data_IF_467358599269
#
_entry.id   IF_467358599269
#
_cell.length_a   1.000
_cell.length_b   1.000
_cell.length_c   1.000
_cell.angle_alpha   90.00
_cell.angle_beta   90.00
_cell.angle_gamma   90.00
#
_symmetry.space_group_name_H-M   'P 1'
#
loop_
_entity.id
_entity.type
_entity.pdbx_description
1 polymer ?
#
# COMPACT_ATOMS: atom_id res chain seq x y z
N UNK A 1 -13.22 5.14 6.38
CA UNK A 1 -12.01 4.57 7.18
C UNK A 1 -10.59 4.77 6.44
N UNK A 2 -10.60 4.36 4.75
CA UNK A 2 -9.67 5.65 3.99
C UNK A 2 -8.55 6.35 4.49
N UNK A 3 -9.11 7.61 4.88
CA UNK A 3 -9.11 9.04 5.51
C UNK A 3 -8.43 8.77 6.97
N UNK A 4 -8.97 8.09 7.84
CA UNK A 4 -8.33 7.93 8.70
C UNK A 4 -6.76 7.23 8.42
N UNK A 5 -6.84 5.99 8.05
CA UNK A 5 -5.29 5.45 7.82
C UNK A 5 -4.45 6.12 6.69
N UNK A 6 -5.21 7.12 6.09
CA UNK A 6 -4.34 8.37 5.67
C UNK A 6 -3.54 9.00 6.47
N UNK A 7 -4.64 9.37 7.66
CA UNK A 7 -3.78 10.56 8.42
C UNK A 7 -2.36 9.91 9.40
N UNK A 8 -2.65 8.61 9.82
CA UNK A 8 -2.00 7.60 10.51
C UNK A 8 -0.62 7.37 9.85
N UNK A 9 -0.86 7.49 8.28
CA UNK A 9 0.50 7.38 7.30
C UNK A 9 1.65 8.46 7.66
N UNK A 10 0.32 9.36 7.80
CA UNK A 10 0.87 11.31 7.21
C UNK A 10 1.53 11.44 8.88
N UNK A 11 0.68 11.01 9.99
CA UNK A 11 1.66 11.00 11.30
C UNK A 11 3.05 9.78 11.13
N UNK A 12 2.74 9.14 11.11
CA UNK A 12 4.26 8.20 11.12
C UNK A 12 5.26 8.63 10.12
N UNK A 13 5.57 9.59 9.31
CA UNK A 13 5.82 10.64 8.34
C UNK A 13 6.79 11.80 9.28
N UNK A 14 5.42 12.54 10.07
CA UNK A 14 5.52 13.67 10.48
C UNK A 14 6.64 14.26 10.84
N UNK A 15 7.65 13.25 11.65
CA UNK A 15 8.55 13.63 12.53
C UNK A 15 9.77 13.59 11.10
N UNK A 16 9.83 13.27 10.44
CA UNK A 16 11.15 12.85 9.34
C UNK A 16 11.34 14.36 8.53
N UNK A 17 12.43 14.69 8.63
CA UNK A 17 12.39 15.98 8.06
C UNK A 17 12.74 16.12 6.60
N UNK A 18 13.28 14.57 6.31
CA UNK A 18 13.39 13.97 4.52
C UNK A 18 12.11 13.95 3.74
N UNK A 19 11.04 14.00 4.41
CA UNK A 19 9.38 13.54 3.85
C UNK A 19 8.55 14.84 4.25
N UNK A 20 8.21 15.26 3.41
CA UNK A 20 6.80 15.70 3.30
C UNK A 20 5.95 15.59 2.88
N UNK A 21 4.78 15.33 3.81
CA UNK A 21 3.41 14.27 3.73
C UNK A 21 2.27 15.42 3.49
N UNK A 22 1.21 15.26 2.11
CA UNK A 22 0.46 15.99 1.69
C UNK A 22 -0.40 14.83 1.69
N UNK A 23 -2.32 15.06 2.58
CA UNK A 23 -3.05 14.35 2.44
C UNK A 23 -4.18 14.68 0.91
N UNK A 24 -4.65 13.78 0.28
CA UNK A 24 -5.69 14.43 -0.93
C UNK A 24 -6.71 13.33 -0.50
N UNK A 25 -7.55 14.19 -0.74
CA UNK A 25 -8.88 13.31 -0.56
C UNK A 25 -9.18 13.04 -2.16
N UNK A 26 -9.04 12.27 -2.91
CA UNK A 26 -9.53 12.17 -4.46
C UNK A 26 -10.84 11.97 -4.70
N UNK A 27 -11.44 12.30 -4.85
CA UNK A 27 -13.08 12.20 -5.26
C UNK A 27 -13.16 12.17 -6.84
N UNK A 28 -13.91 11.89 -7.63
CA UNK A 28 -14.50 11.80 -8.75
C UNK A 28 -15.51 12.65 -9.13
N UNK A 29 -15.52 13.63 -9.96
CA UNK A 29 -13.77 14.02 -10.49
C UNK A 29 -12.44 14.93 -9.57
N UNK A 30 -11.64 14.22 -9.93
CA UNK A 30 -10.46 14.94 -9.26
C UNK A 30 -9.43 16.13 -10.12
N UNK A 31 -9.82 17.07 -11.02
CA UNK A 31 -9.55 17.51 -11.63
C UNK A 31 -7.97 18.60 -11.15
N UNK A 32 -7.63 18.73 -10.10
CA UNK A 32 -6.38 18.95 -9.35
C UNK A 32 -5.56 17.84 -9.19
N UNK A 33 -5.78 16.27 -9.45
CA UNK A 33 -4.95 15.39 -9.09
C UNK A 33 -3.64 15.43 -10.24
N UNK A 34 -4.00 15.40 -11.32
CA UNK A 34 -2.77 15.24 -12.51
C UNK A 34 -1.57 16.48 -11.77
N UNK A 35 -1.80 17.27 -11.57
CA UNK A 35 -1.09 18.65 -11.06
C UNK A 35 -0.49 17.98 -9.77
N UNK A 36 -1.30 17.68 -8.89
CA UNK A 36 -0.49 16.80 -7.81
C UNK A 36 0.73 15.97 -8.12
N UNK A 37 0.04 14.76 -8.54
CA UNK A 37 0.95 14.00 -9.11
C UNK A 37 2.03 14.32 -10.01
N UNK A 38 2.31 15.17 -10.47
CA UNK A 38 3.34 15.75 -11.17
C UNK A 38 4.23 16.24 -10.33
N UNK A 39 4.04 16.78 -9.28
CA UNK A 39 4.52 17.45 -7.87
C UNK A 39 5.48 16.65 -6.78
N UNK A 40 4.91 15.00 -6.82
CA UNK A 40 5.14 14.40 -6.24
C UNK A 40 6.07 13.65 -6.20
N UNK A 41 7.06 13.06 -5.45
CA UNK A 41 8.08 12.10 -5.23
C UNK A 41 8.13 10.64 -5.08
N UNK A 42 6.58 10.35 -4.53
CA UNK A 42 5.53 9.24 -4.40
C UNK A 42 4.61 9.11 -3.99
N UNK A 43 3.57 8.60 -4.18
CA UNK A 43 1.67 8.46 -4.02
C UNK A 43 2.09 7.30 -3.05
N UNK A 44 1.14 6.95 -1.84
CA UNK A 44 0.37 6.07 -0.94
C UNK A 44 -0.97 6.06 -1.50
N UNK A 45 -1.47 5.09 -1.98
CA UNK A 45 -2.62 4.73 -2.87
C UNK A 45 -3.59 4.41 -1.52
N UNK A 46 -4.76 4.41 -0.86
CA UNK A 46 -5.36 3.60 0.47
C UNK A 46 -6.45 4.37 -0.08
N UNK A 47 -7.39 3.71 -0.89
CA UNK A 47 -9.13 4.28 -1.32
C UNK A 47 -9.51 3.30 -1.96
N UNK A 48 -10.91 3.36 -2.69
CA UNK A 48 -11.92 2.19 -2.67
C UNK A 48 -11.42 1.95 -4.68
N UNK A 49 -11.07 0.99 -5.31
CA UNK A 49 -10.83 0.32 -6.17
C UNK A 49 -9.84 1.00 -6.98
N UNK A 50 -8.43 0.60 -6.37
CA UNK A 50 -7.62 1.76 -7.28
C UNK A 50 -7.28 1.98 -8.98
N UNK A 51 -7.59 0.36 -9.12
CA UNK A 51 -7.73 -0.11 -11.06
C UNK A 51 -8.68 1.22 -11.40
N UNK A 52 -9.52 1.15 -10.96
CA UNK A 52 -10.89 2.35 -11.71
C UNK A 52 -10.55 3.62 -11.34
N UNK A 53 -10.28 4.05 -10.36
CA UNK A 53 -9.77 5.38 -9.72
C UNK A 53 -8.51 5.84 -10.69
N UNK A 54 -7.40 5.05 -11.50
CA UNK A 54 -7.00 5.43 -12.03
C UNK A 54 -7.24 5.38 -13.79
N UNK A 55 -8.26 4.23 -14.12
CA UNK A 55 -8.37 4.61 -15.43
C UNK A 55 -9.68 5.04 -15.82
N UNK A 56 -10.74 5.03 -14.98
CA UNK A 56 -11.89 5.66 -15.73
C UNK A 56 -11.45 7.03 -15.96
N UNK A 57 -10.39 7.83 -15.53
CA UNK A 57 -10.22 9.00 -16.26
C UNK A 57 -8.55 9.38 -17.26
N UNK A 58 -8.54 9.48 -18.28
CA UNK A 58 -7.17 9.42 -18.81
C UNK A 58 -6.69 10.61 -18.99
N UNK A 59 -6.90 11.69 -18.38
CA UNK A 59 -5.69 12.38 -17.88
C UNK A 59 -5.28 11.72 -16.37
N UNK A 60 -5.75 10.99 -15.91
CA UNK A 60 -5.42 10.47 -14.56
C UNK A 60 -4.61 9.14 -15.12
N UNK A 61 -4.92 8.65 -15.59
CA UNK A 61 -4.01 7.30 -15.98
C UNK A 61 -2.80 7.80 -16.81
N UNK A 62 -2.85 8.97 -17.64
CA UNK A 62 -1.58 9.58 -17.92
C UNK A 62 -0.61 9.79 -17.12
N UNK A 63 -1.28 10.68 -15.99
CA UNK A 63 -0.15 11.51 -14.94
C UNK A 63 0.25 9.89 -13.89
N UNK A 64 -0.12 8.98 -13.90
CA UNK A 64 -0.15 7.93 -13.33
C UNK A 64 1.36 7.19 -13.65
N UNK A 65 0.90 7.47 -15.53
CA UNK A 65 2.04 7.22 -16.18
C UNK A 65 3.08 7.74 -16.10
N UNK A 66 2.99 8.51 -16.50
CA UNK A 66 4.30 9.84 -16.20
C UNK A 66 4.90 9.77 -14.96
N UNK A 67 4.30 9.63 -13.63
CA UNK A 67 4.89 9.63 -12.57
C UNK A 67 6.03 8.51 -12.51
N UNK A 68 5.04 7.62 -12.98
CA UNK A 68 6.34 6.31 -12.84
C UNK A 68 7.08 5.94 -13.76
N UNK A 69 7.02 6.46 -14.96
CA UNK A 69 8.15 6.66 -15.97
C UNK A 69 9.30 7.59 -15.47
N UNK A 70 9.14 8.41 -14.34
CA UNK A 70 10.31 9.42 -13.52
C UNK A 70 11.09 8.48 -13.04
N UNK A 71 10.67 7.44 -12.73
CA UNK A 71 11.39 6.72 -11.34
C UNK A 71 10.34 6.92 -10.03
N UNK A 72 9.70 7.35 -9.78
CA UNK A 72 8.83 8.10 -8.66
C UNK A 72 8.02 6.56 -7.68
N UNK A 73 7.74 7.32 -6.55
CA UNK A 73 7.84 5.82 -5.74
C UNK A 73 6.13 5.48 -5.38
N UNK A 74 5.49 4.54 -5.34
CA UNK A 74 4.05 3.95 -5.71
C UNK A 74 4.05 3.15 -4.33
N UNK A 75 3.01 3.28 -3.49
CA UNK A 75 2.94 2.59 -2.62
C UNK A 75 1.23 2.06 -2.70
N UNK A 76 0.55 1.18 -2.24
CA UNK A 76 -0.95 0.59 -2.73
C UNK A 76 -1.05 -0.43 -1.59
N UNK A 77 -2.42 0.39 -0.92
CA UNK A 77 -2.56 -0.47 0.03
C UNK A 77 -3.93 -0.93 0.35
N UNK A 78 -4.38 -2.22 0.54
CA UNK A 78 -5.84 -2.58 0.68
C UNK A 78 -6.67 -2.85 -0.29
N UNK A 79 -7.85 -2.44 -0.50
CA UNK A 79 -8.79 -2.20 -1.68
C UNK A 79 -8.33 -0.80 -2.91
N UNK A 80 -7.32 -0.26 -2.41
CA UNK A 80 -6.38 0.11 -3.76
C UNK A 80 -5.56 -0.38 -4.53
N UNK A 81 -5.76 -1.92 -4.08
CA UNK A 81 -5.14 -2.37 -5.24
C UNK A 81 -6.21 -3.21 -6.12
N UNK A 82 -6.95 -2.72 -5.96
CA UNK A 82 -8.31 -3.33 -6.53
C UNK A 82 -8.95 -2.95 -7.99
N UNK A 83 -8.69 -3.64 -8.92
CA UNK A 83 -9.21 -3.91 -10.32
C UNK A 83 -10.68 -4.58 -10.62
N UNK A 84 -11.74 -4.48 -10.86
CA UNK A 84 -12.96 -4.95 -11.26
C UNK A 84 -13.07 -5.86 -12.38
N UNK A 85 -12.72 -4.73 -13.37
CA UNK A 85 -12.41 -4.37 -14.68
C UNK A 85 -11.14 -5.39 -15.19
N UNK A 86 -11.11 -6.11 -16.21
CA UNK A 86 -9.67 -7.48 -16.56
C UNK A 86 -9.11 -6.09 -17.18
N UNK A 87 -9.63 -5.38 -17.72
CA UNK A 87 -8.86 -4.45 -19.06
C UNK A 87 -8.07 -3.05 -18.38
N UNK A 88 -8.35 -2.78 -16.59
CA UNK A 88 -7.61 -2.18 -15.50
C UNK A 88 -6.56 -2.82 -15.23
N UNK A 89 -6.37 -4.47 -15.19
CA UNK A 89 -5.49 -5.11 -14.63
C UNK A 89 -4.18 -4.95 -15.19
N UNK A 90 -4.28 -5.16 -16.29
CA UNK A 90 -2.59 -4.84 -16.86
C UNK A 90 -2.20 -3.77 -16.97
N UNK A 91 -2.60 -2.51 -17.02
CA UNK A 91 -2.11 -1.39 -16.69
C UNK A 91 -1.92 -0.96 -15.09
N UNK A 92 -2.86 -1.41 -14.20
CA UNK A 92 -2.35 -1.23 -12.86
C UNK A 92 -1.07 -1.96 -12.06
N UNK A 93 -0.65 -3.37 -13.30
CA UNK A 93 0.26 -4.37 -12.65
C UNK A 93 1.69 -3.36 -13.31
N UNK A 94 1.66 -2.60 -14.32
CA UNK A 94 2.85 -2.05 -14.89
C UNK A 94 3.24 -0.91 -13.86
N UNK A 95 2.37 -0.04 -13.01
CA UNK A 95 2.28 0.70 -12.02
C UNK A 95 2.77 0.10 -10.85
N UNK A 96 2.03 -0.94 -10.32
CA UNK A 96 2.19 -1.52 -8.87
C UNK A 96 2.95 -2.94 -8.70
N UNK A 97 2.99 -3.89 -9.85
CA UNK A 97 3.62 -5.07 -9.68
C UNK A 97 3.11 -6.05 -8.70
N UNK A 98 1.41 -6.08 -8.26
CA UNK A 98 0.33 -6.90 -8.13
C UNK A 98 -0.64 -5.89 -8.15
N UNK A 99 -1.74 -6.59 -8.09
CA UNK A 99 -3.43 -6.60 -8.09
C UNK A 99 -4.28 -7.52 -7.82
N UNK A 100 -5.24 -6.84 -7.17
CA UNK A 100 -6.46 -7.77 -6.70
C UNK A 100 -7.55 -7.75 -7.31
N UNK A 101 -7.24 -7.98 -8.96
CA UNK A 101 -7.71 -7.95 -10.28
C UNK A 101 -8.58 -9.21 -10.83
N UNK A 102 -9.57 -8.86 -11.91
CA UNK A 102 -10.18 -9.65 -12.57
C UNK A 102 -11.68 -10.07 -11.64
N UNK A 103 -12.31 -11.22 -12.42
CA UNK A 103 -13.39 -11.69 -12.19
C UNK A 103 -13.19 -12.66 -10.96
N UNK A 104 -12.25 -13.68 -10.67
CA UNK A 104 -11.59 -14.46 -10.31
C UNK A 104 -11.31 -13.87 -8.60
N UNK A 105 -11.42 -12.91 -8.34
CA UNK A 105 -10.59 -12.02 -7.25
C UNK A 105 -11.16 -12.93 -5.68
N UNK A 106 -10.46 -13.23 -5.10
CA UNK A 106 -10.08 -13.55 -3.65
C UNK A 106 -9.87 -12.94 -2.66
N UNK A 107 -11.09 -13.12 -1.72
CA UNK A 107 -10.74 -12.56 -0.45
C UNK A 107 -11.44 -13.09 0.71
N UNK A 108 -10.04 -13.25 1.93
CA UNK A 108 -10.68 -13.79 3.39
C UNK A 108 -10.25 -12.73 4.61
N UNK A 109 -11.49 -13.01 5.59
CA UNK A 109 -11.26 -12.76 6.87
C UNK A 109 -10.46 -13.53 7.70
N UNK A 110 -9.12 -13.78 7.65
CA UNK A 110 -8.27 -14.67 8.26
C UNK A 110 -8.47 -14.69 10.39
N UNK A 111 -8.67 -15.38 10.67
CA UNK A 111 -8.70 -15.32 12.49
C UNK A 111 -7.49 -15.72 12.56
N UNK A 112 -6.65 -15.54 13.93
CA UNK A 112 -5.41 -15.82 14.24
C UNK A 112 -4.51 -15.63 13.33
N UNK A 113 -4.32 -14.32 12.24
CA UNK A 113 -3.74 -14.15 10.51
C UNK A 113 -2.22 -13.89 10.98
N UNK A 114 -1.47 -15.52 10.39
CA UNK A 114 -0.01 -15.46 10.96
C UNK A 114 0.57 -14.92 10.09
N UNK A 115 1.86 -13.47 10.09
CA UNK A 115 2.27 -13.03 9.27
C UNK A 115 3.55 -13.62 9.32
N UNK A 116 3.72 -13.92 8.62
CA UNK A 116 5.43 -14.82 8.12
C UNK A 116 6.43 -13.89 7.18
N UNK A 117 6.92 -13.42 7.82
CA UNK A 117 8.57 -12.25 6.92
C UNK A 117 9.11 -13.36 5.88
N UNK A 118 8.62 -13.03 4.46
CA UNK A 118 9.08 -13.92 3.37
C UNK A 118 10.87 -13.46 3.10
N UNK A 119 11.01 -12.33 3.22
CA UNK A 119 12.27 -11.57 2.84
C UNK A 119 12.95 -10.61 3.58
N UNK A 120 13.60 -11.51 4.86
CA UNK A 120 13.64 -10.69 6.44
C UNK A 120 15.02 -9.76 5.96
N UNK A 121 15.76 -9.72 4.69
CA UNK A 121 16.83 -9.10 4.24
C UNK A 121 16.49 -7.84 3.87
N UNK A 122 15.11 -7.84 2.81
CA UNK A 122 14.41 -6.63 2.23
C UNK A 122 14.37 -5.39 3.51
N UNK A 123 14.93 -4.02 2.93
CA UNK A 123 14.92 -2.94 3.70
C UNK A 123 13.41 -2.64 4.16
N UNK A 124 12.65 -3.04 3.72
CA UNK A 124 11.11 -2.70 3.80
C UNK A 124 11.06 -3.81 5.35
N UNK A 125 11.89 -4.67 5.37
CA UNK A 125 11.36 -5.80 6.49
C UNK A 125 12.68 -5.39 7.96
N UNK A 126 13.09 -4.39 7.78
CA UNK A 126 14.19 -4.47 8.89
C UNK A 126 13.72 -4.17 10.05
N UNK A 127 13.97 -4.64 10.85
CA UNK A 127 13.46 -4.80 12.76
C UNK A 127 11.71 -5.02 12.49
N UNK A 128 11.17 -6.13 11.36
CA UNK A 128 10.18 -6.46 11.32
C UNK A 128 10.50 -7.95 11.34
N UNK A 129 9.23 -8.74 12.06
CA UNK A 129 9.78 -10.34 13.28
C UNK A 129 7.96 -10.28 12.98
N UNK A 130 7.76 -12.21 12.40
CA UNK A 130 6.82 -12.63 11.85
C UNK A 130 5.50 -12.40 13.68
N UNK A 131 4.66 -12.06 13.22
CA UNK A 131 3.52 -11.86 14.33
C UNK A 131 1.99 -11.99 14.06
N UNK A 132 1.04 -12.52 15.02
CA UNK A 132 -0.22 -12.50 14.59
C UNK A 132 -1.24 -11.77 14.83
N UNK A 133 -2.08 -10.90 14.31
CA UNK A 133 -3.03 -10.85 14.86
C UNK A 133 -4.68 -11.47 14.73
N UNK A 134 -5.23 -10.43 15.53
CA UNK A 134 -6.94 -11.90 16.09
C UNK A 134 -7.31 -12.17 14.68
N UNK A 135 -7.25 -10.71 13.74
CA UNK A 135 -8.03 -11.00 12.60
C UNK A 135 -7.33 -9.97 11.63
N UNK A 136 -7.56 -10.37 10.13
CA UNK A 136 -7.60 -9.37 9.24
C UNK A 136 -8.13 -10.06 7.91
N UNK A 137 -8.58 -9.44 7.09
CA UNK A 137 -8.66 -9.26 6.13
C UNK A 137 -7.42 -9.02 4.65
N UNK A 138 -7.79 -10.33 3.81
CA UNK A 138 -6.43 -10.25 2.64
C UNK A 138 -7.03 -10.71 1.29
N UNK A 139 -6.48 -10.00 0.42
CA UNK A 139 -6.60 -10.65 -0.91
C UNK A 139 -5.35 -10.97 -0.77
N UNK A 140 -5.95 -12.67 -1.74
CA UNK A 140 -4.74 -13.29 -2.17
C UNK A 140 -5.12 -13.66 -3.51
N UNK A 141 -3.97 -15.01 -3.98
CA UNK A 141 -4.31 -15.06 -5.17
C UNK A 141 -4.11 -14.17 -6.14
N UNK A 142 -3.41 -12.94 -5.96
CA UNK A 142 -3.12 -11.48 -6.26
C UNK A 142 -2.18 -11.72 -7.73
N UNK A 143 -2.60 -10.85 -9.01
CA UNK A 143 -2.20 -10.67 -10.03
C UNK A 143 -1.07 -10.32 -9.79
N UNK A 144 -0.06 -11.15 -10.83
CA UNK A 144 1.51 -10.62 -10.53
C UNK A 144 1.80 -10.49 -11.95
N UNK A 145 3.00 -9.30 -12.43
CA UNK A 145 3.60 -9.29 -13.68
C UNK A 145 4.30 -11.42 -14.25
N UNK A 146 4.26 -11.57 -15.68
CA UNK A 146 4.64 -12.45 -15.65
C UNK A 146 6.42 -12.37 -15.26
N UNK A 147 7.04 -13.37 -14.84
CA UNK A 147 8.64 -13.11 -14.54
C UNK A 147 8.88 -12.10 -14.45
N UNK A 148 8.31 -11.57 -13.55
CA UNK A 148 8.83 -10.07 -12.50
C UNK A 148 10.22 -9.92 -12.47
N UNK A 149 11.15 -9.42 -12.62
CA UNK A 149 12.22 -9.08 -12.17
C UNK A 149 12.72 -8.26 -11.00
N UNK A 150 13.20 -8.26 -10.09
CA UNK A 150 13.13 -7.95 -8.80
C UNK A 150 11.84 -7.46 -7.98
N UNK A 151 10.76 -8.65 -8.38
CA UNK A 151 10.03 -8.46 -7.75
C UNK A 151 9.70 -9.52 -6.32
N UNK A 152 9.79 -8.99 -5.43
CA UNK A 152 10.23 -9.48 -3.66
C UNK A 152 9.42 -10.13 -2.96
N UNK A 153 8.57 -11.02 -2.42
CA UNK A 153 7.30 -11.55 -1.50
C UNK A 153 7.92 -10.50 -0.33
N UNK A 154 7.29 -9.68 0.21
CA UNK A 154 7.63 -9.14 1.68
C UNK A 154 7.16 -10.41 2.82
N UNK A 155 5.81 -10.51 2.82
CA UNK A 155 4.74 -11.18 3.72
C UNK A 155 4.10 -12.25 3.12
N UNK A 156 3.87 -13.07 3.92
CA UNK A 156 3.20 -14.09 3.59
C UNK A 156 2.02 -14.65 4.74
N UNK A 157 1.35 -14.80 4.38
CA UNK A 157 0.18 -15.46 5.25
C UNK A 157 -0.92 -16.94 4.95
N UNK A 158 -0.54 -18.06 5.76
CA UNK A 158 -1.96 -18.91 5.63
C UNK A 158 -3.20 -18.68 5.53
N UNK A 159 -3.54 -19.03 3.85
CA UNK A 159 -4.85 -18.64 3.80
C UNK A 159 -5.18 -20.28 2.94
N UNK A 160 -6.15 -20.87 3.41
CA UNK A 160 -7.26 -22.15 2.17
C UNK A 160 -6.06 -23.09 2.40
N UNK A 161 -5.26 -23.24 3.73
CA UNK A 161 -3.85 -24.60 3.50
C UNK A 161 -2.82 -23.96 2.71
N UNK A 162 -3.51 -22.99 1.74
CA UNK A 162 -1.80 -22.44 1.34
C UNK A 162 -0.56 -21.19 1.79
N UNK A 163 -0.08 -20.86 1.72
CA UNK A 163 1.18 -20.02 1.69
C UNK A 163 0.77 -18.90 1.00
N UNK A 164 0.01 -18.42 1.40
CA UNK A 164 -0.48 -17.12 -0.03
C UNK A 164 0.33 -15.28 0.15
N UNK A 165 0.90 -14.80 -1.17
CA UNK A 165 1.84 -13.66 -0.67
C UNK A 165 0.94 -12.72 -0.68
N UNK A 166 0.78 -11.79 0.57
CA UNK A 166 0.39 -10.93 0.95
C UNK A 166 0.80 -9.36 0.39
N UNK A 167 1.78 -8.80 0.87
CA UNK A 167 3.18 -7.90 1.07
C UNK A 167 4.04 -8.45 -0.22
N UNK A 168 4.63 -7.20 -1.04
CA UNK A 168 5.60 -7.49 -1.78
C UNK A 168 6.18 -6.03 -2.34
N UNK A 169 7.60 -5.98 -2.72
CA UNK A 169 8.38 -5.28 -3.16
C UNK A 169 8.41 -4.85 -4.70
N UNK A 170 8.50 -4.30 -5.57
CA UNK A 170 8.88 -4.53 -6.87
C UNK A 170 10.00 -3.51 -7.46
N UNK A 171 11.53 -3.29 -7.60
CA UNK A 171 11.57 -2.41 -8.51
C UNK A 171 11.65 -2.26 -9.65
N UNK A 172 10.67 -1.73 -9.89
CA UNK A 172 10.33 -1.56 -11.34
C UNK A 172 11.47 -1.12 -12.64
N UNK A 173 11.38 -1.32 -14.14
CA UNK A 173 11.95 -1.17 -15.00
C UNK A 173 11.79 0.52 -15.45
N UNK A 174 11.56 0.93 -14.66
CA UNK A 174 11.48 2.64 -14.96
C UNK A 174 12.40 3.30 -14.29
N UNK A 175 12.86 2.37 -13.45
CA UNK A 175 13.84 2.75 -11.72
C UNK A 175 13.26 3.25 -10.69
N UNK A 176 11.76 3.33 -10.79
CA UNK A 176 10.90 3.44 -9.43
C UNK A 176 10.73 1.88 -8.59
N UNK A 177 10.21 2.37 -7.32
CA UNK A 177 9.98 1.52 -6.51
C UNK A 177 8.25 1.34 -6.15
N UNK A 178 7.64 0.25 -6.33
CA UNK A 178 6.21 0.12 -5.52
C UNK A 178 6.50 -0.94 -4.79
N UNK A 179 5.73 -0.75 -3.56
CA UNK A 179 4.95 -1.97 -2.58
C UNK A 179 3.47 -1.84 -2.53
N UNK A 180 2.83 -3.00 -2.18
CA UNK A 180 1.73 -3.90 -2.08
C UNK A 180 1.88 -3.90 -1.20
N UNK A 181 0.24 -4.14 0.06
CA UNK A 181 0.17 -4.81 0.63
C UNK A 181 -1.45 -5.01 1.13
N UNK A 182 -1.67 -5.78 1.19
CA UNK A 182 -3.34 -6.38 0.96
C UNK A 182 -4.13 -6.21 1.98
N UNK A 183 -3.82 -6.22 3.59
CA UNK A 183 -4.36 -6.05 4.67
C UNK A 183 -5.04 -4.50 4.84
N UNK A 184 -4.51 -4.48 5.98
CA UNK A 184 -4.96 -3.10 6.54
C UNK A 184 -6.64 -2.69 6.01
N UNK A 185 -7.72 -3.53 6.57
CA UNK A 185 -8.83 -3.73 6.49
C UNK A 185 -9.43 -3.14 7.80
N UNK A 186 -9.32 -3.58 8.77
CA UNK A 186 -9.68 -3.35 10.37
C UNK A 186 -8.59 -2.44 10.76
N UNK A 187 -9.28 -1.37 10.95
CA UNK A 187 -8.30 -0.09 11.42
C UNK A 187 -7.66 -0.56 12.82
N UNK A 188 -8.14 -0.92 14.00
CA UNK A 188 -7.90 -1.46 15.21
C UNK A 188 -6.64 -2.05 15.20
N UNK A 189 -5.86 -2.85 13.72
CA UNK A 189 -5.06 -3.47 13.88
C UNK A 189 -3.66 -2.22 13.16
N UNK A 190 -3.87 -1.11 12.85
CA UNK A 190 -3.06 0.17 12.79
C UNK A 190 -2.51 0.31 14.15
N UNK A 191 -3.04 -0.45 15.16
CA UNK A 191 -2.32 -0.15 16.49
C UNK A 191 -0.83 -0.98 16.80
N UNK A 192 -0.64 -2.29 15.94
CA UNK A 192 -0.18 -2.81 15.73
C UNK A 192 1.21 -2.16 15.41
N UNK A 193 2.34 -2.74 16.08
CA UNK A 193 4.00 -1.76 15.80
C UNK A 193 4.41 -2.59 14.88
N UNK A 194 4.18 -3.58 14.45
CA UNK A 194 5.04 -4.07 13.26
C UNK A 194 4.30 -3.94 11.70
N UNK A 195 3.25 -3.32 12.13
CA UNK A 195 2.06 -3.01 10.75
C UNK A 195 2.52 -1.62 10.52
N UNK A 196 2.79 -0.58 11.53
CA UNK A 196 3.06 0.91 11.42
C UNK A 196 4.60 0.94 10.81
N UNK A 197 5.42 -0.34 11.34
CA UNK A 197 6.78 -0.30 11.07
C UNK A 197 6.80 -0.60 9.36
N UNK A 198 6.32 -1.41 8.63
CA UNK A 198 5.55 -2.28 7.39
C UNK A 198 5.17 -0.75 6.91
N UNK A 199 4.51 -0.36 7.25
CA UNK A 199 3.83 0.90 6.80
C UNK A 199 4.86 1.86 5.87
N UNK A 200 5.48 2.29 7.08
CA UNK A 200 6.30 3.40 7.38
C UNK A 200 7.50 3.57 6.28
N UNK A 201 8.39 2.00 6.16
CA UNK A 201 9.58 1.63 5.55
C UNK A 201 8.90 1.29 4.29
N UNK A 202 7.65 1.28 3.83
CA UNK A 202 7.48 1.23 2.29
C UNK A 202 7.34 2.38 2.09
N UNK A 203 6.80 3.47 2.49
CA UNK A 203 6.75 4.95 2.04
C UNK A 203 8.60 4.90 2.11
N UNK A 204 9.51 5.06 3.18
CA UNK A 204 10.94 5.36 2.96
C UNK A 204 11.77 4.45 1.50
N UNK A 205 11.45 3.24 1.53
CA UNK A 205 12.13 2.81 0.61
C UNK A 205 11.45 2.87 -0.80
N UNK A 206 9.98 3.47 -1.36
CA UNK A 206 9.84 3.68 -2.29
C UNK A 206 10.49 5.29 -2.27
N UNK A 207 10.61 6.32 -1.82
CA UNK A 207 11.29 7.27 -2.10
C UNK A 207 12.53 7.51 -1.83
N UNK A 208 13.24 6.16 -2.02
CA UNK A 208 14.64 5.53 -1.78
C UNK A 208 15.65 6.30 -1.03
N UNK A 209 14.65 6.59 0.73
CA UNK A 209 15.54 6.92 1.51
C UNK A 209 15.91 6.25 2.60
N UNK A 210 16.77 5.98 2.77
CA UNK A 210 17.69 5.10 4.25
C UNK A 210 16.39 4.37 4.92
N UNK A 211 16.13 3.12 5.03
CA UNK A 211 15.84 2.35 6.10
C UNK A 211 16.37 1.68 6.98
N UNK A 212 16.68 1.91 8.51
CA UNK A 212 17.92 1.38 9.10
C UNK A 212 17.78 0.04 9.33
N UNK A 213 19.02 -0.35 9.68
CA UNK A 213 18.86 -1.94 9.77
C UNK A 213 18.24 -2.63 11.11
N UNK A 214 17.85 -1.78 11.40
CA UNK A 214 17.18 -2.19 12.65
C UNK A 214 15.83 -1.30 12.80
N UNK A 215 15.34 -1.61 11.76
CA UNK A 215 14.21 -0.67 11.76
C UNK A 215 13.90 0.99 11.86
N UNK A 216 12.71 1.67 11.09
CA UNK A 216 12.62 2.84 12.14
C UNK A 216 12.14 3.13 13.37
N UNK A 217 12.69 4.01 14.41
CA UNK A 217 11.59 3.98 15.86
C UNK A 217 10.24 4.80 15.17
N UNK A 218 9.52 4.15 16.07
CA UNK A 218 8.16 4.53 15.89
C UNK A 218 7.67 5.78 17.19
N UNK A 219 7.29 6.59 16.23
CA UNK A 219 6.32 7.18 17.37
C UNK A 219 5.28 8.17 17.28
N UNK A 220 4.11 7.25 17.31
CA UNK A 220 2.82 7.82 16.91
C UNK A 220 1.61 7.90 18.25
N UNK A 221 1.33 8.65 18.39
CA UNK A 221 -0.01 9.02 19.07
C UNK A 221 -1.07 8.24 18.96
N UNK A 222 -1.06 7.27 20.04
CA UNK A 222 -2.42 6.52 19.58
C UNK A 222 -4.06 7.19 19.28
N UNK A 223 -3.98 8.23 19.89
CA UNK A 223 -5.45 9.21 19.38
C UNK A 223 -5.28 9.27 17.35
N UNK A 224 -4.10 8.94 17.12
CA UNK A 224 -4.22 8.91 15.69
C UNK A 224 -5.08 8.28 15.09
N UNK A 225 -4.90 6.53 15.57
CA UNK A 225 -5.50 5.91 15.13
C UNK A 225 -7.18 5.62 15.50
N UNK A 226 -7.70 6.48 16.30
CA UNK A 226 -9.10 6.53 16.62
C UNK A 226 -9.75 7.16 15.46
N UNK A 227 -11.07 6.20 15.22
CA UNK A 227 -11.79 6.44 14.78
C UNK A 227 -12.77 7.49 14.93
N UNK A 228 -13.14 8.42 14.11
CA UNK A 228 -13.72 9.64 14.98
C UNK A 228 -15.32 9.42 14.97
N UNK A 229 -15.96 9.30 15.76
CA UNK A 229 -17.78 8.90 16.36
C UNK A 229 -18.17 9.60 14.51
N UNK A 230 -19.09 8.88 14.02
CA UNK A 230 -20.03 9.54 13.39
C UNK A 230 -20.78 10.89 14.12
N UNK A 231 -20.94 12.29 13.57
CA UNK A 231 -21.50 12.77 14.23
C UNK A 231 -23.21 12.56 13.79
N UNK A 232 -23.52 12.52 15.16
CA UNK A 232 -25.04 12.20 15.21
C UNK A 232 -25.72 13.29 14.40
N UNK A 233 -26.32 12.69 13.10
CA UNK A 233 -27.20 14.21 12.46
C UNK A 233 -28.69 14.08 13.18
N UNK A 234 -28.80 15.32 13.56
CA UNK A 234 -29.34 15.91 14.26
C UNK A 234 -30.44 16.02 12.95
#
# INVERSE_FOLDING_TARGET
EYMAGARVVAALMKDRKDVKGTIAQADNPWPEGPALIAKADGIVMFLNEGGRFIQDDPKRAKAFTAFAKRGAGLVVYHWGMGAKNVEHVAPFLKLFGGCHGGPDRKYSVVKGAQFQVASPKHPVMAGIHSFELPFEEFYYQLKVPKNPKNWTALIQVPIEGNKETVGWAWERPDGGRSVGYSGLHFHVNWRHEQYQRLISQAVLWTLKRPVPNGGIKLKLDPKVIELKKPKASD
#
